data_IF_684942739445
#
_entry.id   IF_684942739445
#
_cell.length_a   1.000
_cell.length_b   1.000
_cell.length_c   1.000
_cell.angle_alpha   90.00
_cell.angle_beta   90.00
_cell.angle_gamma   90.00
#
_symmetry.space_group_name_H-M   'P 1'
#
loop_
_entity.id
_entity.type
_entity.pdbx_description
1 polymer ?
#
# COMPACT_ATOMS: atom_id res chain seq x y z
N UNK A 1 8.40 -29.55 2.10
CA UNK A 1 9.33 -30.24 1.44
C UNK A 1 10.85 -30.35 1.14
N UNK A 2 11.61 -30.00 1.82
CA UNK A 2 13.31 -29.78 2.07
C UNK A 2 14.06 -30.62 0.87
N UNK A 3 14.42 -29.93 0.31
CA UNK A 3 15.57 -30.21 -1.18
C UNK A 3 16.92 -29.44 -0.44
N UNK A 4 17.71 -30.38 -0.18
CA UNK A 4 19.43 -30.26 0.11
C UNK A 4 19.94 -30.91 -1.16
N UNK A 5 20.58 -29.91 -1.57
CA UNK A 5 21.59 -30.60 -2.76
C UNK A 5 23.09 -30.21 -2.60
N UNK A 6 24.01 -30.96 -2.08
CA UNK A 6 25.52 -30.60 -1.93
C UNK A 6 26.45 -31.29 -2.73
N UNK A 7 27.51 -31.30 -3.56
CA UNK A 7 28.57 -31.12 -3.76
C UNK A 7 30.02 -30.24 -4.04
N UNK A 8 31.06 -29.84 -2.88
CA UNK A 8 31.98 -30.66 -3.04
C UNK A 8 33.46 -30.54 -4.18
N UNK A 9 33.90 -29.42 -3.93
CA UNK A 9 35.34 -29.53 -3.47
C UNK A 9 36.31 -29.26 -4.51
N UNK A 10 37.10 -28.23 -3.82
CA UNK A 10 38.55 -28.22 -4.04
C UNK A 10 39.62 -27.46 -2.96
N UNK A 11 40.35 -28.78 -2.85
CA UNK A 11 41.70 -28.41 -1.62
C UNK A 11 42.93 -28.46 -2.52
N UNK A 12 44.00 -27.68 -1.53
CA UNK A 12 45.19 -27.49 -2.20
C UNK A 12 46.12 -26.40 -2.64
N UNK A 13 46.99 -26.34 -2.27
CA UNK A 13 48.24 -25.40 -1.99
C UNK A 13 48.16 -24.10 -1.89
N UNK A 14 48.51 -23.04 -1.59
CA UNK A 14 49.77 -23.07 -0.50
C UNK A 14 50.66 -21.53 -0.63
N UNK A 15 50.75 -21.57 0.90
CA UNK A 15 51.86 -20.44 1.73
C UNK A 15 51.60 -19.15 1.10
N UNK A 16 52.02 -18.60 2.16
CA UNK A 16 52.83 -17.39 2.90
C UNK A 16 52.36 -15.92 2.14
N UNK A 17 51.56 -15.24 3.21
CA UNK A 17 52.94 -13.44 3.43
C UNK A 17 51.75 -12.69 3.47
N UNK A 18 50.58 -12.14 4.05
CA UNK A 18 50.34 -10.80 4.09
C UNK A 18 49.33 -10.62 5.26
N UNK A 19 49.38 -9.80 6.30
CA UNK A 19 48.64 -9.15 6.92
C UNK A 19 47.58 -8.02 6.65
N UNK A 20 46.65 -7.94 7.26
CA UNK A 20 45.38 -7.49 7.13
C UNK A 20 44.66 -7.15 6.00
N UNK A 21 43.45 -7.93 6.39
CA UNK A 21 41.88 -7.11 6.14
C UNK A 21 41.01 -7.92 6.72
N UNK A 22 41.28 -7.95 7.93
CA UNK A 22 39.99 -8.73 9.01
C UNK A 22 39.20 -7.57 9.35
N UNK A 23 37.96 -7.42 9.61
CA UNK A 23 36.60 -6.52 10.16
C UNK A 23 36.57 -5.17 9.57
N UNK A 24 36.29 -4.51 8.35
CA UNK A 24 35.59 -3.43 8.27
C UNK A 24 33.62 -3.64 8.05
N UNK A 25 33.46 -5.25 8.77
CA UNK A 25 32.37 -5.41 9.34
C UNK A 25 31.69 -4.79 10.59
N UNK A 26 32.02 -4.30 11.06
CA UNK A 26 31.91 -3.21 12.46
C UNK A 26 32.10 -1.56 12.64
N UNK A 27 32.75 -1.20 11.26
CA UNK A 27 32.74 0.70 11.44
C UNK A 27 31.60 0.94 10.87
N UNK A 28 30.34 0.11 9.92
CA UNK A 28 29.29 0.53 9.52
C UNK A 28 27.94 1.04 10.43
N UNK A 29 28.00 -0.14 11.86
CA UNK A 29 27.54 0.01 13.21
C UNK A 29 27.26 1.38 14.03
N UNK A 30 28.91 1.47 13.96
CA UNK A 30 29.58 2.68 14.34
C UNK A 30 29.27 4.50 13.75
N UNK A 31 28.78 4.25 12.09
CA UNK A 31 28.39 5.51 11.45
C UNK A 31 26.56 5.39 11.45
N UNK A 32 26.40 5.02 12.45
CA UNK A 32 25.01 5.24 12.64
C UNK A 32 23.57 5.39 11.94
N UNK A 33 24.24 4.56 11.01
CA UNK A 33 23.17 3.59 10.10
C UNK A 33 22.76 2.39 10.33
N UNK A 34 22.22 2.60 11.81
CA UNK A 34 21.16 1.53 11.85
C UNK A 34 20.05 1.48 10.65
N UNK A 35 19.87 0.54 10.22
CA UNK A 35 18.48 0.33 9.52
C UNK A 35 17.31 -0.29 10.42
N UNK A 36 17.35 0.63 11.48
CA UNK A 36 16.25 0.24 12.45
C UNK A 36 15.44 1.37 12.13
N UNK A 37 13.86 1.45 12.01
CA UNK A 37 12.70 2.21 12.07
C UNK A 37 11.74 2.15 11.14
N UNK A 38 12.11 1.58 10.17
CA UNK A 38 10.85 2.02 9.04
C UNK A 38 10.23 0.93 8.84
N UNK A 39 10.80 -0.42 9.60
CA UNK A 39 9.82 -1.82 9.30
C UNK A 39 9.39 -2.17 10.75
N UNK A 40 9.67 -1.37 11.69
CA UNK A 40 9.38 -1.75 13.04
C UNK A 40 7.38 -1.92 12.75
N UNK A 41 7.06 -2.91 12.81
CA UNK A 41 5.26 -2.83 13.43
C UNK A 41 4.97 -2.19 14.29
N UNK A 42 3.87 -1.36 13.98
CA UNK A 42 3.75 -0.75 15.43
C UNK A 42 3.30 -1.63 16.62
N UNK A 43 3.26 -1.76 17.69
CA UNK A 43 2.66 -2.36 18.73
C UNK A 43 1.74 -2.52 18.73
N UNK A 44 0.95 -3.73 19.12
CA UNK A 44 -0.47 -4.29 19.41
C UNK A 44 -0.89 -3.13 20.19
N UNK A 45 -2.04 -2.55 20.09
CA UNK A 45 -2.98 -2.24 21.23
C UNK A 45 -3.11 -3.63 22.57
N UNK A 46 -2.96 -3.56 23.80
CA UNK A 46 -3.17 -4.47 25.03
C UNK A 46 -4.62 -4.22 25.43
N UNK A 47 -5.13 -5.42 25.77
CA UNK A 47 -6.82 -5.58 26.40
C UNK A 47 -7.96 -4.32 25.26
N UNK A 48 -7.70 -5.07 24.12
CA UNK A 48 -8.60 -4.32 23.13
C UNK A 48 -9.94 -4.33 23.27
N UNK A 49 -11.17 -3.23 23.61
CA UNK A 49 -12.53 -3.55 23.73
C UNK A 49 -12.89 -4.14 22.39
N UNK A 50 -14.05 -4.59 22.92
CA UNK A 50 -15.20 -5.15 21.76
C UNK A 50 -15.87 -3.54 20.87
N UNK A 51 -15.34 -2.97 20.46
CA UNK A 51 -15.86 -1.46 19.74
C UNK A 51 -14.97 -0.72 18.88
N UNK A 52 -14.53 0.18 18.29
CA UNK A 52 -13.78 0.83 17.40
C UNK A 52 -12.96 1.34 18.43
N UNK A 53 -11.82 1.75 18.30
CA UNK A 53 -10.40 2.07 19.29
C UNK A 53 -9.69 2.66 18.69
N UNK A 54 -8.69 3.86 19.25
CA UNK A 54 -8.02 3.91 18.73
C UNK A 54 -6.43 3.00 18.56
N UNK A 55 -5.76 2.89 17.97
CA UNK A 55 -4.79 2.55 17.43
C UNK A 55 -3.43 2.43 18.51
N UNK A 56 -2.29 1.46 17.73
CA UNK A 56 -0.92 2.22 18.65
C UNK A 56 -0.70 3.42 18.04
N UNK A 57 -0.57 3.60 16.46
CA UNK A 57 -0.19 4.46 15.73
C UNK A 57 -0.98 5.27 14.50
N UNK A 58 -1.03 6.45 14.08
CA UNK A 58 -1.20 7.11 13.48
C UNK A 58 -0.57 7.38 12.01
N UNK A 59 -0.82 6.99 10.54
CA UNK A 59 -0.19 6.51 10.08
C UNK A 59 -0.45 6.94 8.54
N UNK A 60 0.35 7.79 7.79
CA UNK A 60 -0.20 8.00 6.25
C UNK A 60 0.36 7.28 5.22
N UNK A 61 -0.59 7.48 4.27
CA UNK A 61 -0.18 7.13 3.03
C UNK A 61 0.06 8.05 1.92
N UNK A 62 0.99 7.83 0.94
CA UNK A 62 0.95 8.28 -0.36
C UNK A 62 0.37 8.22 -1.49
N UNK A 63 -0.27 8.59 -2.71
CA UNK A 63 -1.10 8.18 -3.78
C UNK A 63 0.02 8.20 -4.88
N UNK A 64 0.27 7.09 -6.09
CA UNK A 64 1.06 7.65 -7.19
C UNK A 64 0.28 7.90 -8.13
N UNK A 65 -1.16 7.70 -7.99
CA UNK A 65 -1.96 8.07 -9.44
C UNK A 65 -3.28 7.56 -9.55
N UNK A 66 -3.70 8.02 -10.45
CA UNK A 66 -5.15 7.13 -10.85
C UNK A 66 -5.99 7.57 -12.26
N UNK A 67 -6.13 5.91 -13.25
CA UNK A 67 -6.61 6.31 -14.08
C UNK A 67 -7.90 5.85 -14.23
N UNK A 68 -8.20 5.78 -15.31
CA UNK A 68 -10.41 5.52 -15.92
C UNK A 68 -10.13 4.18 -16.90
N UNK A 69 -10.88 3.70 -16.96
CA UNK A 69 -11.65 2.75 -18.19
C UNK A 69 -13.09 2.07 -18.09
N UNK A 70 -13.68 3.07 -19.04
CA UNK A 70 -15.05 2.12 -18.84
C UNK A 70 -15.95 2.87 -18.14
N UNK A 71 -16.48 2.68 -16.87
CA UNK A 71 -17.48 2.40 -16.16
C UNK A 71 -16.08 2.92 -15.08
N UNK A 72 -15.23 2.45 -14.70
CA UNK A 72 -14.28 2.25 -13.63
C UNK A 72 -13.56 3.41 -13.41
N UNK A 73 -12.95 4.00 -12.23
CA UNK A 73 -11.77 4.46 -12.01
C UNK A 73 -10.83 3.65 -11.14
N UNK A 74 -9.75 4.15 -11.11
CA UNK A 74 -9.19 3.79 -9.71
C UNK A 74 -8.01 4.99 -9.36
N UNK A 75 -7.83 4.61 -8.26
CA UNK A 75 -6.46 5.42 -7.60
C UNK A 75 -5.49 4.46 -6.87
N UNK A 76 -4.09 4.30 -7.51
CA UNK A 76 -3.24 3.85 -6.96
C UNK A 76 -2.55 4.91 -5.37
N UNK A 77 -2.49 4.16 -4.13
CA UNK A 77 -2.10 4.60 -3.19
C UNK A 77 -1.01 3.53 -2.59
N UNK A 78 -0.05 4.19 -1.60
CA UNK A 78 0.75 3.13 -0.91
C UNK A 78 1.60 3.54 0.14
N UNK A 79 2.07 2.43 1.34
CA UNK A 79 2.04 2.89 2.62
C UNK A 79 3.12 2.01 2.84
N UNK A 80 4.23 2.06 3.89
CA UNK A 80 4.68 1.31 4.37
C UNK A 80 4.26 0.17 4.54
N UNK A 81 5.26 -1.46 4.44
CA UNK A 81 4.17 -2.59 4.41
C UNK A 81 4.01 -2.96 6.21
N UNK A 82 2.60 -3.29 5.84
CA UNK A 82 1.78 -3.40 6.95
C UNK A 82 1.41 -5.14 7.67
N UNK A 83 1.54 -5.23 8.60
CA UNK A 83 0.61 -6.08 9.62
C UNK A 83 -0.15 -6.13 9.03
N UNK A 84 -1.88 -7.44 8.92
CA UNK A 84 -3.06 -7.44 8.89
C UNK A 84 -3.16 -8.36 8.90
N UNK A 85 -4.99 -8.50 9.41
CA UNK A 85 -5.72 -9.30 9.43
C UNK A 85 -6.88 -9.56 8.02
N UNK A 86 -6.43 -10.93 7.10
CA UNK A 86 -7.28 -11.55 6.44
C UNK A 86 -8.95 -12.00 7.00
N UNK A 87 -9.61 -12.38 6.71
CA UNK A 87 -11.19 -12.91 7.28
C UNK A 87 -11.95 -13.14 6.43
N UNK A 88 -12.01 -14.76 7.23
CA UNK A 88 -12.32 -15.66 6.25
C UNK A 88 -14.08 -16.48 6.76
N UNK A 89 -14.82 -16.78 5.99
CA UNK A 89 -16.03 -17.25 6.60
C UNK A 89 -15.85 -18.56 7.25
N UNK A 90 -14.93 -18.72 8.15
CA UNK A 90 -14.56 -20.37 9.12
C UNK A 90 -14.62 -19.91 10.32
N UNK A 91 -14.52 -20.72 10.81
CA UNK A 91 -15.04 -21.07 12.40
C UNK A 91 -13.72 -20.19 13.24
N UNK A 92 -12.21 -20.52 12.52
CA UNK A 92 -11.35 -19.68 13.06
C UNK A 92 -11.22 -18.06 12.58
N UNK A 93 -11.85 -17.89 11.72
CA UNK A 93 -11.75 -17.18 9.83
C UNK A 93 -11.42 -15.80 10.30
N UNK A 94 -9.73 -15.87 11.01
CA UNK A 94 -9.10 -14.59 10.69
C UNK A 94 -7.17 -14.95 10.56
N UNK A 95 -6.61 -14.14 9.71
CA UNK A 95 -5.47 -15.07 9.45
C UNK A 95 -4.50 -13.86 9.83
N UNK A 96 -3.86 -13.96 10.56
CA UNK A 96 -2.51 -13.07 10.55
C UNK A 96 -1.33 -12.47 9.38
N UNK A 97 -1.69 -11.54 8.71
CA UNK A 97 -0.26 -11.71 7.72
C UNK A 97 0.34 -10.72 8.16
N UNK A 98 2.11 -10.92 8.37
CA UNK A 98 3.00 -10.47 8.63
C UNK A 98 3.77 -9.93 8.06
N UNK A 99 4.49 -8.55 8.38
CA UNK A 99 5.78 -8.08 6.86
C UNK A 99 6.97 -9.18 6.96
N UNK A 100 7.10 -9.38 5.72
CA UNK A 100 8.54 -9.83 5.34
C UNK A 100 9.33 -9.22 5.10
N UNK A 101 10.80 -9.35 5.14
CA UNK A 101 11.71 -8.83 5.07
C UNK A 101 12.18 -8.25 3.48
N UNK A 102 11.39 -8.88 2.76
CA UNK A 102 11.39 -8.39 1.11
C UNK A 102 10.32 -7.77 0.43
N UNK A 103 9.49 -7.72 1.33
CA UNK A 103 8.18 -6.84 1.17
C UNK A 103 8.95 -5.04 0.93
N UNK A 104 8.18 -4.73 0.01
CA UNK A 104 8.57 -3.29 -0.58
C UNK A 104 7.35 -2.31 -0.10
N UNK A 105 6.48 -2.62 -0.51
CA UNK A 105 5.55 -1.41 -0.53
C UNK A 105 4.27 -1.96 0.28
N UNK A 106 3.42 -1.52 1.33
CA UNK A 106 1.91 -2.05 1.03
C UNK A 106 1.22 -1.35 -0.16
N UNK A 107 1.08 -1.89 -0.92
CA UNK A 107 0.65 -1.31 -2.20
C UNK A 107 -1.14 -1.60 -2.53
N UNK A 108 -2.57 -0.08 -2.19
CA UNK A 108 -3.22 -0.21 -2.27
C UNK A 108 -3.99 0.18 -3.39
N UNK A 109 -5.42 -0.08 -4.13
CA UNK A 109 -5.93 0.62 -4.65
C UNK A 109 -7.48 0.54 -4.65
N UNK A 110 -7.95 1.64 -4.45
CA UNK A 110 -9.20 2.34 -4.78
C UNK A 110 -9.99 2.01 -6.31
N UNK A 111 -11.43 1.31 -5.65
CA UNK A 111 -12.02 1.63 -7.05
C UNK A 111 -13.53 2.08 -7.06
N UNK A 112 -13.90 2.67 -8.05
CA UNK A 112 -15.14 3.23 -8.08
C UNK A 112 -15.91 3.32 -9.59
N UNK A 113 -16.87 3.41 -9.04
CA UNK A 113 -17.87 3.95 -10.35
C UNK A 113 -17.57 5.18 -10.62
N UNK A 114 -17.25 5.76 -11.97
CA UNK A 114 -17.18 7.13 -12.24
C UNK A 114 -18.35 7.82 -12.53
N UNK A 115 -19.92 7.33 -12.27
CA UNK A 115 -21.03 8.43 -12.69
C UNK A 115 -21.32 8.26 -11.33
N UNK A 116 -21.21 7.32 -10.60
CA UNK A 116 -21.79 7.86 -8.84
C UNK A 116 -21.10 7.84 -8.21
N UNK A 117 -19.62 7.84 -8.41
CA UNK A 117 -18.58 8.23 -7.25
C UNK A 117 -18.72 6.59 -6.22
N UNK A 118 -19.01 5.70 -6.44
CA UNK A 118 -19.03 4.64 -5.36
C UNK A 118 -17.99 3.84 -5.64
N UNK A 119 -17.69 3.71 -4.64
CA UNK A 119 -16.45 2.69 -4.55
C UNK A 119 -17.40 1.29 -4.34
N UNK A 120 -16.55 0.44 -5.42
CA UNK A 120 -16.78 -0.87 -5.89
C UNK A 120 -16.58 -1.97 -5.15
N UNK A 121 -16.90 -3.16 -4.85
CA UNK A 121 -16.88 -4.25 -4.52
C UNK A 121 -16.62 -5.48 -5.45
N UNK A 122 -15.71 -4.70 -6.57
CA UNK A 122 -15.23 -5.55 -7.35
C UNK A 122 -13.92 -7.10 -7.07
N UNK A 123 -13.97 -7.00 -8.07
CA UNK A 123 -13.08 -8.55 -7.85
C UNK A 123 -11.96 -8.15 -9.28
N UNK A 124 -10.63 -7.74 -8.23
CA UNK A 124 -9.64 -7.02 -8.76
C UNK A 124 -8.27 -8.12 -9.16
N UNK A 125 -7.43 -7.81 -10.33
CA UNK A 125 -6.76 -8.58 -10.26
C UNK A 125 -4.98 -7.49 -10.84
N UNK A 126 -4.36 -7.38 -9.95
CA UNK A 126 -3.36 -6.39 -10.16
C UNK A 126 -1.81 -7.28 -11.21
N UNK A 127 -1.27 -6.61 -12.14
CA UNK A 127 0.17 -6.98 -12.69
C UNK A 127 0.83 -6.33 -13.07
N UNK A 128 2.01 -6.25 -12.14
CA UNK A 128 3.17 -5.04 -12.17
C UNK A 128 3.75 -5.33 -13.39
N UNK A 129 4.54 -4.22 -14.27
CA UNK A 129 5.67 -4.55 -15.13
C UNK A 129 6.56 -3.20 -14.85
N UNK A 130 7.75 -3.75 -15.11
CA UNK A 130 8.85 -2.81 -15.48
C UNK A 130 9.86 -3.04 -16.79
N UNK A 131 9.49 -1.86 -17.76
CA UNK A 131 9.99 -1.51 -18.88
C UNK A 131 9.05 -2.84 -20.04
N UNK A 132 8.15 -2.73 -19.60
CA UNK A 132 6.93 -3.99 -20.74
C UNK A 132 6.83 -5.42 -20.05
N UNK A 133 8.26 -5.77 -18.82
CA UNK A 133 8.01 -6.93 -18.77
C UNK A 133 7.23 -7.26 -17.62
N UNK A 134 7.02 -8.08 -17.01
CA UNK A 134 6.32 -8.80 -15.95
C UNK A 134 7.24 -8.76 -14.75
N UNK A 135 7.01 -7.82 -13.17
CA UNK A 135 7.33 -8.67 -12.42
C UNK A 135 6.41 -9.53 -11.30
N UNK A 136 7.29 -9.93 -10.91
CA UNK A 136 6.66 -11.08 -10.12
C UNK A 136 6.63 -10.33 -8.20
N UNK A 137 5.48 -10.00 -7.68
CA UNK A 137 5.09 -8.84 -6.74
C UNK A 137 5.09 -10.01 -5.70
N UNK A 138 4.82 -11.19 -5.79
CA UNK A 138 4.53 -12.19 -5.06
C UNK A 138 2.96 -12.42 -4.94
N UNK A 139 2.14 -10.85 -5.32
CA UNK A 139 0.70 -11.29 -5.19
C UNK A 139 0.20 -10.39 -6.49
N UNK A 140 -0.81 -11.27 -6.91
CA UNK A 140 -1.40 -10.78 -8.28
C UNK A 140 -3.15 -10.43 -8.05
N UNK A 141 -3.93 -10.48 -6.63
CA UNK A 141 -5.00 -10.54 -6.25
C UNK A 141 -5.01 -9.81 -4.77
N UNK A 142 -5.04 -8.96 -4.72
CA UNK A 142 -4.93 -7.99 -3.18
C UNK A 142 -6.46 -7.95 -2.87
N UNK A 143 -6.00 -7.92 -1.32
CA UNK A 143 -7.41 -8.31 0.05
C UNK A 143 -8.08 -6.96 -0.04
N UNK A 144 -9.39 -6.98 -0.15
CA UNK A 144 -10.32 -6.28 0.73
C UNK A 144 -10.34 -5.73 1.79
N UNK A 145 -9.84 -4.60 2.20
CA UNK A 145 -9.42 -4.24 3.49
C UNK A 145 -10.30 -3.44 3.85
N UNK A 146 -10.44 -2.74 5.43
CA UNK A 146 -10.37 -1.50 5.94
C UNK A 146 -9.75 -1.25 6.53
N UNK A 147 -9.41 0.11 6.89
CA UNK A 147 -8.60 0.61 7.56
C UNK A 147 -9.18 2.07 8.50
N UNK A 148 -9.05 2.34 9.97
CA UNK A 148 -9.85 3.63 10.05
C UNK A 148 -9.18 4.66 9.48
N UNK A 149 -8.11 5.13 8.83
CA UNK A 149 -7.76 6.64 8.21
C UNK A 149 -7.90 5.90 6.80
N UNK A 150 -7.27 5.01 5.96
CA UNK A 150 -6.83 4.10 4.31
C UNK A 150 -8.46 3.92 4.24
N UNK A 151 -9.58 4.07 4.64
CA UNK A 151 -10.93 3.45 4.50
C UNK A 151 -10.97 1.92 3.79
N UNK A 152 -11.89 1.61 2.98
CA UNK A 152 -11.60 0.93 2.36
C UNK A 152 -10.95 0.73 0.71
N UNK A 153 -10.12 0.04 0.64
CA UNK A 153 -9.38 -0.25 -0.76
C UNK A 153 -9.06 -1.75 -0.60
N UNK A 154 -8.29 -1.97 -2.09
CA UNK A 154 -8.16 -3.92 -1.98
C UNK A 154 -5.87 -3.13 -1.59
N UNK A 155 -5.53 -4.27 -0.67
CA UNK A 155 -4.02 -3.80 -0.34
C UNK A 155 -3.52 -5.25 -0.05
N UNK A 156 -2.21 -5.29 -0.78
CA UNK A 156 -1.31 -6.28 0.05
C UNK A 156 0.34 -5.88 0.12
N UNK A 157 1.08 -5.91 0.83
CA UNK A 157 2.65 -6.05 0.67
C UNK A 157 2.91 -6.64 -0.73
N UNK A 158 3.80 -6.05 -1.23
CA UNK A 158 4.26 -6.56 -2.66
C UNK A 158 5.54 -6.14 -2.47
N UNK A 159 6.53 -7.27 -3.47
CA UNK A 159 8.09 -7.30 -3.08
C UNK A 159 8.35 -6.81 -4.75
N UNK A 160 8.90 -5.66 -4.91
CA UNK A 160 9.99 -5.48 -5.74
C UNK A 160 11.39 -5.14 -6.27
N UNK A 161 11.55 -5.38 -7.27
CA UNK A 161 13.06 -5.69 -7.43
C UNK A 161 14.13 -4.81 -7.22
N UNK A 162 13.29 -3.42 -7.13
CA UNK A 162 14.57 -2.36 -6.40
C UNK A 162 13.86 -1.44 -6.89
N UNK A 163 13.97 -0.29 -6.81
CA UNK A 163 13.91 1.54 -7.08
C UNK A 163 13.90 1.90 -8.52
N UNK A 164 12.57 2.50 -8.78
CA UNK A 164 12.27 2.68 -10.04
C UNK A 164 11.11 2.63 -10.76
N UNK A 165 11.24 3.02 -12.15
CA UNK A 165 9.63 3.32 -12.62
C UNK A 165 9.13 1.75 -12.59
N UNK A 166 7.60 1.45 -13.16
CA UNK A 166 6.91 0.38 -12.69
C UNK A 166 5.45 0.90 -13.29
N UNK A 167 4.66 -0.10 -14.30
CA UNK A 167 3.67 -0.24 -14.47
C UNK A 167 2.86 -0.81 -13.41
N UNK A 168 1.61 -0.70 -13.15
CA UNK A 168 0.78 -1.39 -12.82
C UNK A 168 -0.70 -1.35 -13.37
N UNK A 169 -0.80 -2.64 -13.93
CA UNK A 169 -2.32 -2.75 -14.58
C UNK A 169 -3.93 -3.51 -13.62
N UNK A 170 -4.45 -2.81 -13.69
CA UNK A 170 -5.74 -3.12 -12.86
C UNK A 170 -6.69 -3.24 -12.99
N UNK A 171 -6.79 -5.25 -13.40
CA UNK A 171 -8.36 -5.49 -13.92
C UNK A 171 -9.16 -5.32 -13.02
N UNK A 172 -10.59 -4.73 -13.26
CA UNK A 172 -11.49 -4.42 -12.39
C UNK A 172 -12.98 -5.44 -13.52
N UNK A 173 -13.13 -6.47 -12.78
CA UNK A 173 -13.73 -7.84 -13.46
C UNK A 173 -15.32 -7.17 -13.00
N UNK A 174 -15.89 -7.40 -14.47
CA UNK A 174 -17.38 -6.90 -14.29
C UNK A 174 -17.90 -7.66 -12.58
N UNK A 175 -18.83 -6.48 -11.81
CA UNK A 175 -19.84 -6.82 -11.01
C UNK A 175 -21.25 -7.86 -11.44
N UNK A 176 -20.66 -9.35 -11.07
CA UNK A 176 -21.97 -10.13 -11.46
C UNK A 176 -22.63 -10.89 -10.02
N UNK A 177 -23.30 -11.88 -10.01
CA UNK A 177 -23.83 -11.82 -8.36
C UNK A 177 -24.89 -11.45 -7.82
N UNK A 178 -25.05 -10.05 -7.94
CA UNK A 178 -25.68 -9.08 -7.61
C UNK A 178 -26.96 -8.06 -8.26
N UNK A 179 -27.63 -7.84 -7.88
CA UNK A 179 -29.09 -6.82 -8.92
C UNK A 179 -27.80 -5.53 -8.80
N UNK A 180 -27.95 -5.03 -10.12
CA UNK A 180 -27.61 -3.90 -10.14
C UNK A 180 -29.14 -3.08 -10.62
N UNK A 181 -29.14 -1.69 -9.61
CA UNK A 181 -30.54 -1.10 -9.79
C UNK A 181 -30.07 0.64 -9.66
N UNK A 182 -31.05 1.38 -9.98
CA UNK A 182 -30.86 2.83 -10.04
C UNK A 182 -30.17 3.20 -11.12
N UNK A 183 -29.29 4.20 -10.55
CA UNK A 183 -27.52 4.25 -11.60
C UNK A 183 -26.97 3.46 -11.76
N UNK A 184 -26.87 2.00 -11.16
CA UNK A 184 -25.95 1.48 -11.70
C UNK A 184 -26.68 0.43 -12.90
N UNK A 185 -28.04 0.31 -13.20
CA UNK A 185 -28.70 -0.72 -14.14
C UNK A 185 -27.97 -0.27 -15.48
N UNK A 186 -27.50 -1.66 -16.35
CA UNK A 186 -27.27 -2.28 -17.25
C UNK A 186 -25.53 -1.30 -18.08
N UNK A 187 -24.80 -1.08 -16.02
CA UNK A 187 -23.59 -0.64 -15.86
C UNK A 187 -22.47 -2.04 -15.56
N UNK A 188 -21.30 -1.87 -15.22
CA UNK A 188 -20.30 -2.54 -15.27
C UNK A 188 -20.64 -4.24 -15.09
N UNK A 189 -20.94 -4.59 -16.28
CA UNK A 189 -21.03 -5.29 -17.43
C UNK A 189 -19.72 -5.86 -17.95
N UNK A 190 -18.82 -4.94 -18.64
CA UNK A 190 -17.83 -5.14 -18.93
C UNK A 190 -16.26 -4.97 -17.70
N UNK A 191 -15.38 -5.75 -17.67
CA UNK A 191 -13.94 -5.66 -17.11
C UNK A 191 -13.87 -4.25 -17.47
N UNK A 192 -12.90 -3.27 -16.62
CA UNK A 192 -12.07 -2.08 -16.79
C UNK A 192 -10.55 -2.36 -16.78
N UNK A 193 -9.66 -1.91 -17.47
CA UNK A 193 -8.69 -2.36 -17.64
C UNK A 193 -7.61 -1.05 -17.23
N UNK A 194 -7.39 -0.97 -16.26
CA UNK A 194 -6.62 1.00 -15.96
C UNK A 194 -5.32 0.84 -15.31
N UNK A 195 -4.27 1.65 -16.06
CA UNK A 195 -2.79 1.45 -16.49
C UNK A 195 -2.32 2.48 -15.50
N UNK A 196 -1.69 2.71 -14.73
CA UNK A 196 -1.03 3.73 -13.95
C UNK A 196 0.22 3.58 -14.25
N UNK A 197 1.13 4.28 -14.49
CA UNK A 197 2.64 4.66 -14.03
C UNK A 197 3.00 4.78 -12.77
N UNK A 198 3.96 4.61 -12.04
CA UNK A 198 4.55 4.82 -10.64
C UNK A 198 5.87 4.64 -10.84
N UNK A 199 6.67 5.55 -9.88
CA UNK A 199 8.03 5.56 -9.60
C UNK A 199 8.14 5.09 -7.81
N UNK A 200 8.97 3.85 -7.82
CA UNK A 200 8.89 3.12 -6.52
C UNK A 200 10.34 3.90 -6.16
N UNK A 201 10.06 4.77 -5.05
CA UNK A 201 11.27 5.65 -4.21
C UNK A 201 10.90 4.90 -2.57
N UNK A 202 11.99 4.43 -2.33
CA UNK A 202 12.23 4.02 -0.65
C UNK A 202 12.78 5.29 0.23
N UNK A 203 12.67 6.21 -0.40
CA UNK A 203 13.00 7.75 0.20
C UNK A 203 11.38 7.87 0.39
N UNK A 204 10.77 7.82 -0.67
CA UNK A 204 9.20 8.00 -0.41
C UNK A 204 8.29 7.70 0.68
N UNK A 205 8.85 6.60 0.84
CA UNK A 205 8.02 5.66 1.95
C UNK A 205 8.22 6.11 3.27
N UNK A 206 10.25 6.65 3.41
CA UNK A 206 10.35 7.24 4.36
C UNK A 206 10.00 8.28 5.12
N UNK A 207 9.73 9.32 3.92
CA UNK A 207 9.16 10.50 4.19
C UNK A 207 7.74 10.50 4.62
N UNK A 208 6.72 9.44 4.45
CA UNK A 208 5.23 9.10 4.98
C UNK A 208 5.51 9.88 6.46
N UNK A 209 4.76 9.87 6.60
CA UNK A 209 4.15 10.37 8.72
C UNK A 209 4.00 9.04 9.30
N UNK A 210 4.40 9.03 10.32
CA UNK A 210 4.36 7.82 11.58
C UNK A 210 3.92 8.57 12.51
N UNK A 211 3.30 8.78 13.41
CA UNK A 211 3.13 9.02 15.01
C UNK A 211 2.52 8.01 15.84
N UNK A 212 3.28 7.85 16.54
CA UNK A 212 2.76 7.07 17.78
C UNK A 212 1.87 7.40 18.93
N UNK A 213 0.87 6.56 18.81
CA UNK A 213 -0.05 7.47 20.05
C UNK A 213 0.25 6.95 21.59
N UNK A 214 -0.19 8.52 22.35
CA UNK A 214 0.09 7.57 23.81
C UNK A 214 -0.35 6.45 24.51
N UNK A 215 0.50 5.55 25.27
CA UNK A 215 0.40 4.71 25.65
C UNK A 215 -1.41 4.76 26.34
N UNK A 216 -1.69 5.44 27.10
CA UNK A 216 -2.54 5.54 28.25
C UNK A 216 -4.02 5.87 27.38
N UNK A 217 -3.45 6.13 26.15
CA UNK A 217 -4.99 6.86 25.12
C UNK A 217 -5.12 5.49 24.01
N UNK A 218 -4.40 4.51 23.97
CA UNK A 218 -4.31 3.29 23.05
C UNK A 218 -5.43 2.70 23.34
N UNK A 219 -6.48 2.11 22.90
CA UNK A 219 -7.48 1.10 22.92
C UNK A 219 -8.68 1.86 23.89
N UNK A 220 -8.44 3.25 23.58
CA UNK A 220 -9.95 4.11 24.24
C UNK A 220 -10.80 3.97 23.02
N UNK A 221 -12.09 4.34 23.48
CA UNK A 221 -13.32 3.92 22.26
C UNK A 221 -13.20 5.66 21.61
N UNK A 222 -12.80 5.32 20.54
CA UNK A 222 -12.34 6.96 19.72
C UNK A 222 -11.55 6.25 18.51
N UNK A 223 -11.70 6.88 17.51
CA UNK A 223 -11.36 6.36 16.01
C UNK A 223 -10.55 7.59 15.59
N UNK A 224 -9.72 7.36 14.84
CA UNK A 224 -8.71 8.36 13.69
C UNK A 224 -9.80 8.73 12.84
N UNK A 225 -9.56 10.26 12.19
CA UNK A 225 -10.37 10.60 11.46
C UNK A 225 -9.79 9.90 10.37
N UNK A 226 -10.48 9.54 8.83
CA UNK A 226 -10.15 9.12 7.39
C UNK A 226 -9.57 10.16 6.96
N UNK A 227 -8.74 9.70 6.50
CA UNK A 227 -7.86 10.30 5.26
C UNK A 227 -8.80 10.85 4.26
N UNK A 228 -8.11 12.68 3.87
CA UNK A 228 -8.60 13.43 2.60
C UNK A 228 -8.13 12.15 1.26
N UNK A 229 -8.31 11.57 0.77
CA UNK A 229 -7.94 11.45 -0.66
C UNK A 229 -7.97 12.40 -1.45
N UNK A 230 -6.97 13.15 -1.90
CA UNK A 230 -6.54 14.33 -2.76
C UNK A 230 -7.55 14.16 -4.05
N UNK A 231 -8.52 14.80 -3.87
CA UNK A 231 -9.26 15.67 -5.18
C UNK A 231 -8.87 16.34 -5.90
N UNK A 232 -9.02 15.92 -7.08
CA UNK A 232 -9.08 16.61 -8.10
C UNK A 232 -8.47 18.21 -8.60
N UNK A 233 -7.68 18.61 -9.18
CA UNK A 233 -7.08 19.88 -9.38
C UNK A 233 -8.24 20.67 -10.09
N UNK A 234 -9.33 21.16 -9.58
CA UNK A 234 -10.01 21.86 -9.76
C UNK A 234 -9.50 23.46 -9.79
N UNK A 235 -9.46 24.13 -11.01
CA UNK A 235 -9.04 25.55 -11.51
C UNK A 235 -9.92 26.40 -10.40
N UNK A 236 -9.38 26.83 -9.59
CA UNK A 236 -9.48 28.10 -8.75
C UNK A 236 -9.15 29.71 -9.97
N UNK A 237 -9.98 29.84 -10.95
CA UNK A 237 -10.26 30.71 -12.06
C UNK A 237 -11.50 31.06 -11.88
N UNK A 238 -11.78 32.60 -11.11
CA UNK A 238 -12.47 33.48 -12.00
C UNK A 238 -12.06 34.42 -10.54
N UNK A 239 -11.78 36.03 -10.83
CA UNK A 239 -11.99 37.20 -11.75
C UNK A 239 -13.49 37.85 -11.00
N UNK A 240 -13.15 38.58 -10.27
CA UNK A 240 -13.73 39.84 -9.69
C UNK A 240 -12.77 40.99 -9.48
N UNK A 241 -13.03 41.66 -10.77
CA UNK A 241 -13.24 43.28 -11.04
C UNK A 241 -14.33 44.27 -10.87
N UNK A 242 -14.44 45.29 -9.89
CA UNK A 242 -14.80 46.20 -10.04
C UNK A 242 -16.16 46.61 -10.08
N UNK A 243 -16.85 47.18 -9.18
CA UNK A 243 -17.78 47.79 -9.10
C UNK A 243 -18.40 48.55 -7.61
N UNK A 244 -17.63 49.74 -7.34
CA UNK A 244 -17.97 50.18 -5.96
C UNK A 244 -18.51 51.88 -6.51
N UNK A 245 -20.07 51.92 -7.02
CA UNK A 245 -20.90 52.67 -6.71
C UNK A 245 -21.25 53.31 -5.54
N UNK A 246 -19.98 54.20 -5.07
CA UNK A 246 -21.24 55.14 -3.77
C UNK A 246 -22.37 56.11 -4.60
N UNK A 247 -23.28 55.86 -3.58
CA UNK A 247 -23.98 56.90 -3.55
C UNK A 247 -24.13 58.01 -1.88
N UNK A 248 -23.46 58.65 -1.71
CA UNK A 248 -23.65 59.83 -0.91
C UNK A 248 -23.44 61.39 -1.43
#
# INVERSE_FOLDING_TARGET
MKRRGFLRGTAGIGAVGAAGTAGLAGCLERLGFEEESAWANPPLVENRPDAVYLPASREEMGTYGTATDGDYAAALSYTFPHRFWTVEATTEGRTLVDVDADDSVHLMVSVWDRETHTVLPANLRLEVSQDGEPVDTGTSSPWPMISQRMGFHYGDNVQLPGEGEYTVRVTANPITGINRTGSFEGRLESPGSLEIDFEYARSDIHDLSFETIPEDRRGSREALSLMSHGGDGGHSGDGGGDGNGGHG
#
